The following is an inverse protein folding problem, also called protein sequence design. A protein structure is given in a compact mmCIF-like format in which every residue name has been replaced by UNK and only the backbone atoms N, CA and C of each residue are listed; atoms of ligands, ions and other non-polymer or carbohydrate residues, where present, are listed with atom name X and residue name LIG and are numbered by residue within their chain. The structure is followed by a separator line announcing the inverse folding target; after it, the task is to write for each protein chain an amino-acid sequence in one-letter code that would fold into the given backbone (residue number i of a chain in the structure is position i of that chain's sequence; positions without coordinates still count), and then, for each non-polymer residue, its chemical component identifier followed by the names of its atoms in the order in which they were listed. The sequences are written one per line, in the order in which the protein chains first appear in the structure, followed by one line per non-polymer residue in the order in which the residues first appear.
data_IF_511166761152
#
_entry.id   IF_511166761152
#
_cell.length_a   1.000
_cell.length_b   1.000
_cell.length_c   1.000
_cell.angle_alpha   90.00
_cell.angle_beta   90.00
_cell.angle_gamma   90.00
#
_symmetry.space_group_name_H-M   'P 1'
#
loop_
_entity.id
_entity.type
_entity.pdbx_description
1 polymer ?
#
# COMPACT_ATOMS: atom_id res chain seq x y z
N UNK A 1 -25.51 -6.52 2.28
CA UNK A 1 -24.38 -5.87 3.22
C UNK A 1 -23.75 -4.78 2.40
N UNK A 2 -23.61 -3.76 3.39
CA UNK A 2 -23.46 -2.66 3.23
C UNK A 2 -22.17 -2.26 3.11
N UNK A 3 -21.44 -1.49 1.72
CA UNK A 3 -20.40 -0.96 1.24
C UNK A 3 -19.24 -1.29 2.38
N UNK A 4 -18.98 -0.80 3.26
CA UNK A 4 -18.41 -0.24 4.07
C UNK A 4 -17.85 -1.47 5.02
N UNK A 5 -18.82 -2.44 5.13
CA UNK A 5 -18.87 -3.68 6.35
C UNK A 5 -18.23 -4.71 5.11
N UNK A 6 -18.30 -4.95 3.85
CA UNK A 6 -18.18 -5.74 2.55
C UNK A 6 -16.16 -5.33 2.45
N UNK A 7 -15.96 -4.03 2.10
CA UNK A 7 -14.76 -3.54 2.31
C UNK A 7 -13.65 -4.43 3.57
N UNK A 8 -14.52 -3.64 4.58
CA UNK A 8 -13.79 -4.48 5.91
C UNK A 8 -13.49 -5.86 5.92
N UNK A 9 -14.80 -6.44 5.26
CA UNK A 9 -14.21 -7.89 5.11
C UNK A 9 -13.94 -8.27 4.14
N UNK A 10 -13.34 -7.87 2.90
CA UNK A 10 -12.24 -7.89 1.74
C UNK A 10 -11.06 -8.02 2.24
N UNK A 11 -10.26 -6.49 2.90
CA UNK A 11 -9.65 -6.37 3.70
C UNK A 11 -8.95 -7.68 4.54
N UNK A 12 -9.84 -8.48 5.67
CA UNK A 12 -9.30 -9.23 6.13
C UNK A 12 -9.09 -10.54 5.55
N UNK A 13 -10.15 -11.08 4.30
CA UNK A 13 -10.19 -12.16 3.37
C UNK A 13 -8.67 -11.96 2.66
N UNK A 14 -8.07 -10.74 2.00
CA UNK A 14 -6.61 -9.93 1.53
C UNK A 14 -5.78 -10.56 2.74
N UNK A 15 -5.75 -9.96 3.71
CA UNK A 15 -4.65 -10.43 4.43
C UNK A 15 -4.49 -11.61 5.15
N UNK A 16 -5.65 -12.22 5.31
CA UNK A 16 -5.24 -13.97 5.63
C UNK A 16 -4.51 -15.06 4.35
N UNK A 17 -5.15 -14.61 3.04
CA UNK A 17 -5.07 -15.69 2.01
C UNK A 17 -4.26 -15.10 1.24
N UNK A 18 -3.55 -13.87 0.95
CA UNK A 18 -2.33 -12.95 0.32
C UNK A 18 -2.90 -12.51 -0.61
N UNK A 19 -3.96 -13.17 -1.21
CA UNK A 19 -4.31 -13.06 -2.68
C UNK A 19 -5.88 -13.58 -2.59
N UNK A 20 -7.10 -12.51 -3.75
CA UNK A 20 -8.29 -13.09 -3.57
C UNK A 20 -8.65 -13.07 -5.03
N UNK A 21 -10.07 -13.09 -5.73
CA UNK A 21 -10.41 -13.39 -7.04
C UNK A 21 -11.92 -12.65 -7.12
N UNK A 22 -11.78 -11.77 -7.81
CA UNK A 22 -13.04 -10.85 -8.59
C UNK A 22 -14.08 -12.22 -8.12
N UNK A 23 -14.26 -12.85 -8.75
CA UNK A 23 -15.31 -13.93 -9.15
C UNK A 23 -15.64 -14.99 -7.58
N UNK A 24 -14.55 -15.14 -6.37
CA UNK A 24 -15.11 -15.46 -5.24
C UNK A 24 -15.78 -14.78 -4.52
N UNK A 25 -15.47 -13.10 -4.99
CA UNK A 25 -15.34 -12.39 -3.53
C UNK A 25 -16.98 -11.96 -4.62
N UNK A 26 -17.46 -11.67 -5.30
CA UNK A 26 -18.22 -11.85 -6.26
C UNK A 26 -19.94 -12.44 -5.54
N UNK A 27 -19.36 -13.89 -5.48
CA UNK A 27 -19.92 -15.32 -5.10
C UNK A 27 -20.06 -14.82 -3.45
N UNK A 28 -18.71 -14.58 -2.44
CA UNK A 28 -19.20 -14.44 -0.90
C UNK A 28 -20.06 -13.81 -0.52
N UNK A 29 -20.17 -12.30 -1.32
CA UNK A 29 -20.56 -11.29 -0.92
C UNK A 29 -21.81 -11.10 -1.55
N UNK A 30 -22.39 -12.17 -2.58
CA UNK A 30 -23.75 -11.95 -3.63
C UNK A 30 -23.40 -10.21 -4.36
N UNK A 31 -22.89 -9.76 -4.67
CA UNK A 31 -22.17 -8.33 -5.65
C UNK A 31 -21.88 -9.01 -6.79
N UNK A 32 -22.61 -8.23 -7.49
CA UNK A 32 -21.77 -8.27 -9.29
C UNK A 32 -20.30 -7.92 -9.38
N UNK A 33 -19.37 -8.48 -9.50
CA UNK A 33 -17.82 -8.23 -10.40
C UNK A 33 -18.01 -6.89 -10.66
N UNK A 34 -18.52 -6.12 -10.96
CA UNK A 34 -18.10 -4.82 -10.86
C UNK A 34 -18.09 -3.79 -9.36
N UNK A 35 -19.29 -4.47 -8.68
CA UNK A 35 -19.19 -4.29 -7.17
C UNK A 35 -18.15 -4.01 -6.97
N UNK A 36 -17.58 -5.27 -6.52
CA UNK A 36 -16.00 -6.02 -6.10
C UNK A 36 -14.74 -5.23 -6.97
N UNK A 37 -14.69 -5.29 -8.03
CA UNK A 37 -13.98 -4.08 -8.73
C UNK A 37 -13.66 -2.93 -8.46
N UNK A 38 -14.71 -2.44 -8.14
CA UNK A 38 -14.97 -1.04 -7.33
C UNK A 38 -14.39 -0.76 -5.99
N UNK A 39 -14.91 -1.70 -4.94
CA UNK A 39 -14.17 -1.99 -3.94
C UNK A 39 -12.87 -2.53 -3.88
N UNK A 40 -12.30 -3.24 -4.57
CA UNK A 40 -10.74 -3.46 -4.92
C UNK A 40 -10.04 -1.84 -5.50
N UNK A 41 -10.44 -1.32 -6.34
CA UNK A 41 -10.06 0.24 -6.68
C UNK A 41 -9.82 1.10 -5.69
N UNK A 42 -10.80 0.96 -4.44
CA UNK A 42 -10.40 1.85 -3.05
C UNK A 42 -9.30 1.43 -2.42
N UNK A 43 -9.12 -0.06 -2.20
CA UNK A 43 -8.21 -0.75 -1.62
C UNK A 43 -6.68 -0.35 -2.26
N UNK A 44 -6.61 -0.76 -3.16
CA UNK A 44 -5.42 -0.22 -4.24
C UNK A 44 -5.24 1.42 -3.55
N UNK A 45 -6.26 2.50 -4.21
CA UNK A 45 -5.74 3.54 -4.00
C UNK A 45 -5.50 4.32 -2.44
N UNK A 46 -5.99 2.66 -1.40
CA UNK A 46 -5.43 3.02 0.05
C UNK A 46 -4.12 2.54 0.15
N UNK A 47 -3.17 1.66 -0.92
CA UNK A 47 -2.09 1.33 -1.25
C UNK A 47 -2.20 -0.11 -0.35
N UNK A 48 -3.51 -1.17 0.12
CA UNK A 48 -3.75 -1.83 1.13
C UNK A 48 -3.55 -3.16 -0.01
N UNK A 49 -3.31 -3.40 -1.07
CA UNK A 49 -3.54 -4.15 -2.29
C UNK A 49 -3.42 -3.83 -3.29
N UNK A 50 -2.92 -4.52 -4.51
CA UNK A 50 -2.68 -4.11 -5.80
C UNK A 50 -3.68 -4.78 -6.87
N UNK A 51 -4.15 -4.31 -8.02
CA UNK A 51 -5.41 -5.28 -8.45
C UNK A 51 -4.36 -6.09 -9.60
N UNK A 52 -4.52 -6.95 -9.58
CA UNK A 52 -4.23 -7.86 -11.20
C UNK A 52 -5.54 -8.30 -12.22
N UNK A 53 -5.37 -9.28 -13.04
CA UNK A 53 -6.18 -9.15 -14.14
C UNK A 53 -7.96 -9.72 -13.40
N UNK A 54 -7.89 -10.63 -13.17
CA UNK A 54 -8.81 -11.22 -12.14
C UNK A 54 -9.09 -11.25 -10.77
N UNK A 55 -8.26 -10.06 -9.78
CA UNK A 55 -8.28 -10.45 -8.61
C UNK A 55 -7.15 -9.30 -7.85
N UNK A 56 -6.69 -9.60 -6.59
CA UNK A 56 -5.97 -8.87 -5.79
C UNK A 56 -5.38 -9.47 -4.79
N UNK A 57 -4.05 -9.07 -5.06
CA UNK A 57 -2.20 -9.30 -4.18
C UNK A 57 -2.69 -8.50 -3.06
N UNK A 58 -2.21 -9.09 -1.72
CA UNK A 58 -2.14 -8.18 -0.68
C UNK A 58 -0.31 -8.04 -0.47
N UNK A 59 -0.80 -5.97 -0.44
CA UNK A 59 0.85 -5.34 -0.34
C UNK A 59 1.40 -5.70 0.56
N UNK A 60 2.61 -6.58 0.82
CA UNK A 60 3.36 -7.41 2.08
C UNK A 60 4.09 -6.45 2.78
N UNK A 61 4.12 -5.00 1.78
CA UNK A 61 4.89 -3.42 2.46
C UNK A 61 3.73 -2.95 3.73
N UNK A 62 2.18 -3.30 3.24
CA UNK A 62 1.79 -3.10 4.24
C UNK A 62 1.98 -3.18 5.86
N UNK A 63 1.94 -4.58 5.75
CA UNK A 63 2.48 -5.71 6.77
C UNK A 63 3.35 -5.28 8.08
N UNK A 64 4.66 -4.31 7.38
CA UNK A 64 5.91 -3.76 7.85
C UNK A 64 5.39 -2.61 8.63
N UNK A 65 4.48 -1.43 8.09
CA UNK A 65 4.58 -0.19 8.36
C UNK A 65 3.01 0.64 8.25
N UNK A 66 2.47 0.09 8.17
CA UNK A 66 0.94 0.98 7.87
C UNK A 66 0.50 1.83 7.20
N UNK A 67 1.96 2.14 6.15
CA UNK A 67 1.65 3.58 5.01
C UNK A 67 1.88 3.18 3.74
N UNK A 68 1.66 3.52 2.88
CA UNK A 68 2.35 3.22 1.35
C UNK A 68 3.58 4.59 1.10
N UNK A 69 4.60 3.75 0.38
CA UNK A 69 5.69 4.35 0.25
C UNK A 69 5.38 5.89 -0.71
N UNK A 70 4.23 6.27 -1.20
CA UNK A 70 4.37 7.56 -1.76
C UNK A 70 3.26 8.13 -0.49
N UNK A 71 2.84 7.42 0.08
CA UNK A 71 1.88 8.63 1.44
C UNK A 71 3.50 8.83 2.50
N UNK A 72 4.13 7.95 2.61
CA UNK A 72 5.29 7.99 3.66
C UNK A 72 6.02 9.33 2.90
N UNK A 73 6.21 9.10 1.52
CA UNK A 73 7.03 10.09 0.72
C UNK A 73 6.52 11.78 0.89
N UNK A 74 5.43 11.74 0.96
CA UNK A 74 4.75 12.67 0.49
C UNK A 74 4.79 13.55 2.22
N UNK A 75 4.41 12.54 3.13
CA UNK A 75 4.54 13.38 5.13
C UNK A 75 5.93 13.77 5.21
N UNK A 76 5.75 14.54 6.21
CA UNK A 76 6.87 14.97 7.07
C UNK A 76 7.91 15.59 6.15
N UNK A 77 8.00 16.12 5.43
CA UNK A 77 8.68 16.65 3.56
C UNK A 77 9.69 17.38 4.37
N UNK A 78 9.56 18.72 5.00
CA UNK A 78 10.20 19.61 5.45
C UNK A 78 11.24 18.77 6.32
N UNK A 79 10.68 18.35 7.55
CA UNK A 79 11.35 17.64 8.47
C UNK A 79 12.48 16.74 8.46
N UNK A 80 12.08 16.00 6.99
CA UNK A 80 13.19 14.91 5.82
C UNK A 80 14.16 15.99 5.33
N UNK A 81 13.98 17.20 4.63
CA UNK A 81 14.71 18.07 4.07
C UNK A 81 15.97 18.41 5.50
N UNK A 82 15.46 18.84 6.86
CA UNK A 82 15.90 19.19 7.41
C UNK A 82 17.06 18.02 7.58
N UNK A 83 16.63 16.67 8.19
CA UNK A 83 17.86 15.96 8.16
C UNK A 83 18.66 15.70 7.33
N UNK A 84 18.08 15.71 5.92
CA UNK A 84 19.67 16.32 4.61
C UNK A 84 20.19 16.68 4.96
N UNK A 85 19.92 18.04 5.30
CA UNK A 85 20.69 19.49 5.32
C UNK A 85 21.45 19.28 6.55
N UNK A 86 21.29 18.37 7.28
CA UNK A 86 22.00 18.63 8.50
C UNK A 86 23.12 17.19 8.19
N UNK A 87 22.61 16.11 7.47
CA UNK A 87 23.97 14.99 6.65
C UNK A 87 24.75 15.52 6.17
N UNK A 88 24.68 16.76 5.41
CA UNK A 88 25.51 17.26 4.32
C UNK A 88 26.88 17.38 4.96
N UNK A 89 26.93 18.20 5.88
CA UNK A 89 28.27 18.41 6.79
C UNK A 89 29.15 16.95 6.52
N UNK A 90 28.59 15.56 6.86
CA UNK A 90 29.55 14.79 7.38
C UNK A 90 29.79 14.12 5.89
N UNK A 91 28.98 14.51 4.71
CA UNK A 91 29.48 13.78 3.44
C UNK A 91 30.79 14.13 3.43
N UNK A 92 32.06 13.23 2.36
CA UNK A 92 32.88 14.01 2.18
C UNK A 92 33.55 13.99 0.81
N UNK A 93 34.25 14.43 -0.16
CA UNK A 93 34.74 14.26 -1.41
C UNK A 93 34.96 12.96 -1.88
N UNK A 94 34.58 12.33 -2.70
CA UNK A 94 35.35 10.95 -3.28
C UNK A 94 34.43 9.84 -2.61
N UNK A 95 33.64 10.26 -1.36
CA UNK A 95 32.71 8.78 -0.58
C UNK A 95 31.77 8.16 -2.07
N UNK A 96 32.04 6.81 -2.21
CA UNK A 96 31.26 5.76 -2.21
C UNK A 96 29.72 5.59 -1.37
N UNK A 97 28.80 5.83 -1.77
CA UNK A 97 27.36 5.89 -1.10
C UNK A 97 26.66 4.72 -1.61
N UNK A 98 25.93 4.06 -0.15
CA UNK A 98 24.77 3.13 -0.64
C UNK A 98 23.48 3.39 0.38
N UNK A 99 22.63 3.37 -0.50
CA UNK A 99 21.04 3.81 0.25
C UNK A 99 20.21 2.89 0.52
N UNK A 100 19.24 2.53 1.54
CA UNK A 100 18.24 1.54 1.26
C UNK A 100 16.49 2.26 -0.01
N UNK A 101 15.97 1.53 0.10
CA UNK A 101 14.72 2.29 -1.06
C UNK A 101 13.45 2.47 0.10
N UNK A 102 14.20 3.57 1.47
CA UNK A 102 12.93 4.00 2.41
C UNK A 102 12.55 5.37 1.63
N UNK A 103 11.74 6.04 2.37
CA UNK A 103 11.37 7.29 2.07
C UNK A 103 12.11 8.71 2.39
N UNK A 104 12.90 8.30 3.60
CA UNK A 104 13.94 9.46 3.86
C UNK A 104 15.52 9.50 3.63
N UNK A 105 15.75 8.39 3.54
CA UNK A 105 17.22 8.13 2.79
C UNK A 105 17.22 9.01 1.42
#
# INVERSE_FOLDING_TARGET
MAAKDRIQAIKQMVANDKKVTVSNLSSIFQVTEETIRRDLEKLEDEGFLTRTYGGAVLNSAVLADNIHFYKRAKSFYEEKQIIARNTLPFIKNNTTMAADSSSTV
#
